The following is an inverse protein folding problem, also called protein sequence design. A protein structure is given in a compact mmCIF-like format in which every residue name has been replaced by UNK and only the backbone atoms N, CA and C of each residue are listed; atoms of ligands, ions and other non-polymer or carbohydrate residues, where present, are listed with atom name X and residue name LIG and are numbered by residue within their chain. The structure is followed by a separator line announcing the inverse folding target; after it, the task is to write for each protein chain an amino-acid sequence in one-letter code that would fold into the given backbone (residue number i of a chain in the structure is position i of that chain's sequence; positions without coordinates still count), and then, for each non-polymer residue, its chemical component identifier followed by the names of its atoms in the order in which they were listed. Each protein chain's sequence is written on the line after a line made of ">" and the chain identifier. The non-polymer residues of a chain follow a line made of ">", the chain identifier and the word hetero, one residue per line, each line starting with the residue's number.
data_IF_337201212568
#
_entry.id   IF_337201212568
#
_cell.length_a   1.000
_cell.length_b   1.000
_cell.length_c   1.000
_cell.angle_alpha   90.00
_cell.angle_beta   90.00
_cell.angle_gamma   90.00
#
_symmetry.space_group_name_H-M   'P 1'
#
loop_
_entity.id
_entity.type
_entity.pdbx_description
1 polymer ?
#
# COMPACT_ATOMS: atom_id res chain seq x y z
N UNK A 1 3.55 15.76 -59.57
CA UNK A 1 4.02 14.67 -58.43
C UNK A 1 3.83 15.22 -57.14
N UNK A 2 2.95 15.86 -56.44
CA UNK A 2 2.22 16.45 -55.22
C UNK A 2 1.49 15.92 -54.81
N UNK A 3 1.18 14.35 -54.87
CA UNK A 3 0.09 14.04 -53.90
C UNK A 3 0.31 13.03 -52.63
N UNK A 4 1.69 12.41 -52.33
CA UNK A 4 1.83 11.80 -51.34
C UNK A 4 2.30 12.24 -50.06
N UNK A 5 2.54 13.02 -49.91
CA UNK A 5 3.27 13.57 -48.65
C UNK A 5 2.23 13.75 -47.50
N UNK A 6 1.23 14.11 -47.45
CA UNK A 6 -0.37 14.47 -46.76
C UNK A 6 -1.01 13.70 -46.39
N UNK A 7 -1.14 12.28 -46.86
CA UNK A 7 -1.97 11.27 -46.25
C UNK A 7 -0.67 10.68 -45.18
N UNK A 8 0.23 10.64 -45.23
CA UNK A 8 0.99 10.44 -43.89
C UNK A 8 1.59 10.89 -42.86
N UNK A 9 1.15 12.11 -42.94
CA UNK A 9 1.11 13.16 -41.67
C UNK A 9 -0.35 12.72 -40.64
N UNK A 10 -1.23 12.84 -41.58
CA UNK A 10 -2.97 12.89 -41.58
C UNK A 10 -2.94 11.20 -40.09
N UNK A 11 -2.44 10.21 -40.52
CA UNK A 11 -2.54 8.92 -40.45
C UNK A 11 -1.70 8.54 -39.18
N UNK A 12 -1.01 9.28 -38.90
CA UNK A 12 0.34 9.73 -37.57
C UNK A 12 -0.13 10.07 -37.01
N UNK A 13 -0.66 11.21 -36.70
CA UNK A 13 -1.18 12.29 -35.70
C UNK A 13 -2.86 11.57 -35.29
N UNK A 14 -3.21 10.89 -36.50
CA UNK A 14 -4.83 10.24 -35.71
C UNK A 14 -4.31 8.97 -34.53
N UNK A 15 -3.31 8.23 -35.05
CA UNK A 15 -2.86 7.35 -34.71
C UNK A 15 -2.17 7.66 -32.88
N UNK A 16 -1.94 8.48 -32.97
CA UNK A 16 -1.03 9.52 -32.05
C UNK A 16 -2.51 9.53 -30.76
N UNK A 17 -3.41 10.13 -31.32
CA UNK A 17 -4.48 11.20 -30.87
C UNK A 17 -5.20 9.20 -30.44
N UNK A 18 -5.82 8.75 -30.73
CA UNK A 18 -6.34 7.37 -30.56
C UNK A 18 -5.22 6.78 -29.53
N UNK A 19 -4.10 6.42 -29.50
CA UNK A 19 -3.18 6.11 -28.44
C UNK A 19 -3.08 7.07 -26.75
N UNK A 20 -3.35 8.20 -27.43
CA UNK A 20 -3.34 9.06 -26.04
C UNK A 20 -4.83 8.56 -25.32
N UNK A 21 -5.97 8.81 -26.14
CA UNK A 21 -7.39 8.58 -25.47
C UNK A 21 -7.31 7.06 -24.87
N UNK A 22 -6.43 6.09 -25.46
CA UNK A 22 -6.38 4.90 -25.20
C UNK A 22 -5.89 4.96 -23.83
N UNK A 23 -4.78 5.41 -23.55
CA UNK A 23 -3.91 5.48 -22.71
C UNK A 23 -4.67 6.47 -21.35
N UNK A 24 -5.20 7.15 -21.36
CA UNK A 24 -6.31 7.90 -20.71
C UNK A 24 -7.54 7.25 -19.79
N UNK A 25 -8.30 5.97 -21.23
CA UNK A 25 -8.93 5.68 -20.53
C UNK A 25 -9.00 4.38 -19.93
N UNK A 26 -7.92 3.79 -19.82
CA UNK A 26 -7.09 2.74 -19.32
C UNK A 26 -7.11 3.68 -17.87
N UNK A 27 -6.19 4.50 -17.85
CA UNK A 27 -5.75 5.25 -16.16
C UNK A 27 -7.44 5.59 -15.56
N UNK A 28 -8.19 5.97 -16.09
CA UNK A 28 -9.56 6.55 -15.61
C UNK A 28 -10.46 5.00 -15.36
N UNK A 29 -10.59 3.83 -15.99
CA UNK A 29 -10.88 2.85 -15.67
C UNK A 29 -9.78 2.26 -14.48
N UNK A 30 -8.60 2.06 -14.35
CA UNK A 30 -7.94 1.54 -13.51
C UNK A 30 -8.24 2.33 -11.98
N UNK A 31 -8.37 3.48 -12.20
CA UNK A 31 -8.77 4.61 -10.95
C UNK A 31 -9.94 4.11 -10.43
N UNK A 32 -11.19 3.97 -11.82
CA UNK A 32 -12.39 3.84 -11.25
C UNK A 32 -12.77 2.59 -10.45
N UNK A 33 -11.66 1.43 -11.08
CA UNK A 33 -11.56 0.08 -10.48
C UNK A 33 -11.29 0.00 -9.05
N UNK A 34 -10.04 1.05 -8.67
CA UNK A 34 -9.67 1.08 -7.48
C UNK A 34 -10.72 1.77 -6.79
N UNK A 35 -11.61 2.97 -6.92
CA UNK A 35 -12.59 3.33 -5.88
C UNK A 35 -13.32 2.90 -5.46
N UNK A 36 -14.15 1.62 -6.35
CA UNK A 36 -14.99 1.07 -6.05
C UNK A 36 -14.97 -0.01 -5.51
N UNK A 37 -13.48 -0.78 -5.37
CA UNK A 37 -13.02 -1.35 -3.99
C UNK A 37 -12.13 -0.92 -3.42
N UNK A 38 -11.72 0.09 -2.97
CA UNK A 38 -11.20 0.75 -1.66
C UNK A 38 -11.41 0.39 -0.37
N UNK A 39 -11.03 -0.54 0.03
CA UNK A 39 -11.31 -0.81 1.53
C UNK A 39 -10.73 0.05 2.90
N UNK A 40 -11.28 0.51 3.63
CA UNK A 40 -10.74 0.71 5.05
C UNK A 40 -10.31 -0.34 5.73
N UNK A 41 -8.69 -0.29 5.86
CA UNK A 41 -8.24 -0.97 6.86
C UNK A 41 -7.94 -0.71 8.19
N UNK A 42 -8.87 0.74 8.69
CA UNK A 42 -8.55 1.70 10.25
C UNK A 42 -8.45 0.54 11.14
N UNK A 43 -9.38 -0.09 11.01
CA UNK A 43 -9.84 -0.80 11.87
C UNK A 43 -9.13 -2.27 12.29
N UNK A 44 -8.46 -2.82 11.13
CA UNK A 44 -7.60 -4.00 11.31
C UNK A 44 -6.83 -3.44 11.55
N UNK A 45 -5.99 -2.29 11.09
CA UNK A 45 -4.89 -1.81 11.60
C UNK A 45 -4.61 -1.65 12.71
N UNK A 46 -5.55 -1.07 13.27
CA UNK A 46 -5.88 -0.38 15.11
C UNK A 46 -5.44 -1.54 15.93
N UNK A 47 -6.06 -3.18 15.47
CA UNK A 47 -6.30 -4.21 16.15
C UNK A 47 -5.03 -4.78 16.14
N UNK A 48 -4.19 -4.77 14.78
CA UNK A 48 -2.88 -5.24 14.28
C UNK A 48 -1.89 -4.75 15.77
N UNK A 49 -2.06 -3.29 15.84
CA UNK A 49 -1.11 -2.12 16.48
C UNK A 49 -1.22 -2.78 18.04
N UNK A 50 -2.49 -3.00 18.60
CA UNK A 50 -2.75 -3.26 20.01
C UNK A 50 -2.19 -4.46 20.13
N UNK A 51 -2.40 -5.43 19.27
CA UNK A 51 -1.85 -6.70 19.20
C UNK A 51 -0.18 -6.83 19.55
N UNK A 52 0.36 -5.80 18.83
CA UNK A 52 1.76 -6.14 18.59
C UNK A 52 2.39 -5.62 19.82
N UNK A 53 1.83 -4.26 20.50
CA UNK A 53 1.86 -3.62 22.03
C UNK A 53 1.52 -4.68 22.95
N UNK A 54 0.14 -5.54 22.74
CA UNK A 54 0.35 -6.63 23.62
C UNK A 54 1.13 -7.67 24.31
N UNK A 55 1.46 -8.10 23.19
CA UNK A 55 2.56 -9.19 22.92
C UNK A 55 4.52 -8.88 23.03
N UNK A 56 4.32 -7.15 23.01
CA UNK A 56 5.75 -6.69 23.48
C UNK A 56 6.63 -6.74 21.96
N UNK A 57 6.26 -6.51 21.14
CA UNK A 57 6.73 -6.91 19.56
C UNK A 57 6.75 -5.42 19.23
N UNK A 58 6.04 -4.46 19.71
CA UNK A 58 6.17 -2.75 19.08
C UNK A 58 5.92 -2.20 20.74
N UNK A 59 6.56 -0.85 21.31
CA UNK A 59 6.59 -0.35 22.07
C UNK A 59 5.42 0.64 21.61
N UNK A 60 5.04 1.01 23.32
CA UNK A 60 3.59 1.66 23.55
C UNK A 60 3.99 2.99 23.16
N UNK A 61 5.18 3.33 23.32
CA UNK A 61 5.63 5.30 22.72
C UNK A 61 5.92 4.88 21.34
N UNK A 62 6.35 3.93 20.88
CA UNK A 62 6.37 4.33 19.14
C UNK A 62 5.17 4.42 18.47
N UNK A 63 5.51 4.76 17.53
CA UNK A 63 4.50 5.52 16.09
C UNK A 63 4.64 4.12 15.24
N UNK A 64 3.44 4.08 14.63
CA UNK A 64 3.28 2.58 14.17
C UNK A 64 2.88 3.40 12.59
N UNK A 65 4.09 3.13 12.19
CA UNK A 65 4.38 3.72 10.38
C UNK A 65 3.39 2.47 9.64
N UNK A 66 2.24 2.35 9.06
CA UNK A 66 1.60 1.43 8.41
C UNK A 66 1.77 2.12 7.10
N UNK A 67 2.47 1.90 6.01
CA UNK A 67 2.12 2.63 4.56
C UNK A 67 1.80 1.32 3.36
N UNK A 68 0.67 2.19 3.14
CA UNK A 68 -0.14 0.81 2.28
C UNK A 68 0.74 0.69 0.95
N UNK A 69 0.72 -0.72 0.78
CA UNK A 69 1.84 -0.98 -0.75
C UNK A 69 0.77 -1.27 -1.90
N UNK A 70 -0.60 -0.68 -1.35
CA UNK A 70 -1.57 -0.65 -2.82
C UNK A 70 -2.41 0.61 -3.08
N UNK A 71 -2.57 1.39 -3.54
CA UNK A 71 -3.67 2.57 -3.48
C UNK A 71 -5.34 2.36 -3.55
N UNK A 72 -5.27 1.00 -3.07
CA UNK A 72 -6.87 0.49 -2.88
C UNK A 72 -7.06 0.52 -1.48
N UNK A 73 -5.63 0.42 -0.34
CA UNK A 73 -6.19 0.46 0.78
C UNK A 73 -6.20 1.70 1.74
N UNK A 74 -7.20 1.87 2.25
CA UNK A 74 -6.96 3.63 2.85
C UNK A 74 -7.35 3.06 4.55
N UNK A 75 -6.41 4.03 4.72
CA UNK A 75 -5.90 4.07 6.42
C UNK A 75 -6.10 5.17 7.10
N UNK A 76 -7.04 5.65 7.75
CA UNK A 76 -7.37 6.69 8.48
C UNK A 76 -5.99 7.00 10.04
N UNK A 77 -5.21 8.33 9.74
CA UNK A 77 -4.58 8.11 10.71
C UNK A 77 -4.69 8.74 12.10
N UNK A 78 -4.12 8.11 12.85
CA UNK A 78 -5.06 8.13 14.56
C UNK A 78 -3.26 8.58 15.46
N UNK A 79 -3.84 8.35 16.73
CA UNK A 79 -2.60 9.78 17.46
C UNK A 79 -1.26 8.64 17.56
N UNK A 80 -1.45 7.33 17.49
CA UNK A 80 0.31 6.43 17.43
C UNK A 80 -0.27 5.47 16.15
N UNK A 81 -0.67 5.54 14.81
CA UNK A 81 -0.67 5.31 13.54
C UNK A 81 -0.86 5.76 12.68
N UNK A 82 0.27 6.01 11.69
CA UNK A 82 0.66 6.98 10.67
C UNK A 82 0.41 5.88 9.57
N UNK A 83 0.08 6.99 8.08
CA UNK A 83 0.17 6.10 7.13
C UNK A 83 1.33 6.75 6.12
N UNK A 84 1.94 7.76 6.82
CA UNK A 84 3.07 8.12 5.93
C UNK A 84 4.25 7.83 6.53
N UNK A 85 5.20 7.93 5.80
CA UNK A 85 6.80 7.98 6.06
C UNK A 85 6.91 9.06 6.89
N UNK A 86 8.00 8.38 8.27
CA UNK A 86 8.38 8.90 9.58
C UNK A 86 9.17 9.87 8.37
N UNK A 87 9.40 11.69 8.84
CA UNK A 87 10.31 12.49 8.44
C UNK A 87 11.82 11.95 9.12
N UNK A 88 12.59 12.11 8.07
CA UNK A 88 14.33 11.38 8.93
C UNK A 88 15.36 12.43 8.44
N UNK A 89 16.00 12.75 9.05
CA UNK A 89 17.51 13.45 8.61
C UNK A 89 18.73 12.77 8.52
N UNK A 90 19.09 12.79 7.46
CA UNK A 90 20.53 11.84 6.87
C UNK A 90 20.97 10.82 7.49
N UNK A 91 20.82 9.70 7.53
CA UNK A 91 21.65 8.26 8.06
C UNK A 91 20.97 7.77 9.41
N UNK A 92 19.54 8.55 9.66
CA UNK A 92 18.58 8.26 10.48
C UNK A 92 17.91 7.02 9.58
N UNK A 93 17.40 5.96 10.67
CA UNK A 93 16.81 4.98 10.28
C UNK A 93 15.53 4.51 10.91
N UNK A 94 13.98 4.51 10.61
CA UNK A 94 12.76 4.38 11.41
C UNK A 94 12.33 2.87 10.96
N UNK A 95 11.58 2.18 11.61
CA UNK A 95 11.17 0.85 11.20
C UNK A 95 9.66 1.35 10.34
N UNK A 96 9.30 0.50 9.71
CA UNK A 96 8.35 0.78 8.90
C UNK A 96 7.66 -0.12 8.75
N UNK A 97 6.08 -0.46 8.31
CA UNK A 97 5.47 -1.76 7.95
C UNK A 97 4.79 -1.62 6.81
N UNK A 98 5.15 -1.72 5.99
CA UNK A 98 4.53 -2.02 4.41
C UNK A 98 3.27 -3.16 4.54
N UNK A 99 2.40 -2.17 4.45
CA UNK A 99 0.61 -3.02 4.20
C UNK A 99 0.66 -3.84 3.39
N UNK A 100 0.44 -4.72 2.88
CA UNK A 100 -0.10 -5.49 1.65
C UNK A 100 -1.54 -5.99 1.72
N UNK A 101 -2.14 -6.20 -0.01
CA UNK A 101 -3.31 -5.74 -0.07
C UNK A 101 -3.41 -7.42 0.50
N UNK A 102 -5.00 -7.25 1.30
CA UNK A 102 -5.98 -8.71 2.14
C UNK A 102 -5.75 -10.23 1.10
N UNK A 103 -5.30 -10.98 1.35
CA UNK A 103 -5.67 -12.20 1.19
C UNK A 103 -7.48 -12.85 1.30
N UNK A 104 -8.25 -13.01 0.61
CA UNK A 104 -9.91 -13.63 1.40
C UNK A 104 -9.89 -14.57 0.57
N UNK A 105 -10.08 -15.67 1.04
CA UNK A 105 -10.87 -16.92 1.21
C UNK A 105 -11.65 -17.20 2.17
N UNK A 106 -12.87 -18.23 1.58
CA UNK A 106 -13.88 -18.46 2.65
C UNK A 106 -14.46 -17.93 3.64
N UNK A 107 -14.38 -16.56 3.89
CA UNK A 107 -14.72 -15.53 5.05
C UNK A 107 -13.14 -15.97 5.81
N UNK A 108 -12.59 -16.16 5.65
CA UNK A 108 -11.26 -15.69 6.76
C UNK A 108 -10.11 -14.76 5.29
N UNK A 109 -9.62 -13.97 6.21
CA UNK A 109 -8.91 -12.76 5.75
C UNK A 109 -7.22 -12.87 6.25
N UNK A 110 -6.18 -12.96 5.59
CA UNK A 110 -4.92 -13.09 5.48
C UNK A 110 -4.58 -11.35 4.98
N UNK A 111 -3.54 -10.91 6.35
CA UNK A 111 -3.66 -9.71 5.95
C UNK A 111 -2.01 -9.54 6.68
N UNK A 112 -0.66 -9.42 5.06
CA UNK A 112 0.31 -9.28 5.48
C UNK A 112 0.62 -8.11 5.73
N UNK A 113 1.85 -8.11 6.92
CA UNK A 113 2.55 -6.32 6.52
C UNK A 113 4.17 -6.81 6.43
N UNK A 114 4.66 -6.62 6.15
CA UNK A 114 6.15 -6.47 5.67
C UNK A 114 7.24 -6.15 6.78
N UNK A 115 7.58 -5.98 7.53
CA UNK A 115 8.89 -5.35 8.60
C UNK A 115 10.28 -4.76 7.82
N UNK A 116 10.27 -3.74 7.67
CA UNK A 116 11.58 -3.02 6.96
C UNK A 116 11.80 -1.71 7.74
N UNK A 117 13.23 -1.59 7.49
CA UNK A 117 13.72 0.17 7.98
C UNK A 117 13.54 0.95 6.77
N UNK A 118 13.37 1.71 7.06
CA UNK A 118 13.54 3.03 6.05
C UNK A 118 14.52 3.90 6.48
N UNK A 119 15.71 4.19 5.74
CA UNK A 119 16.92 4.52 5.57
C UNK A 119 17.18 6.27 5.03
N UNK A 120 17.04 7.26 5.32
CA UNK A 120 17.40 8.10 5.05
C UNK A 120 18.97 8.32 4.09
N UNK A 121 18.80 8.26 2.98
CA UNK A 121 20.51 8.29 2.41
C UNK A 121 20.63 9.49 2.03
N UNK A 122 19.71 10.09 1.35
CA UNK A 122 20.21 11.62 1.01
C UNK A 122 19.28 12.43 1.37
N UNK A 123 19.47 13.88 0.67
CA UNK A 123 17.82 14.90 0.92
C UNK A 123 16.62 14.60 0.24
N UNK A 124 17.25 13.38 -0.92
CA UNK A 124 16.08 13.09 -2.09
C UNK A 124 16.24 11.55 -1.94
N UNK A 125 16.82 11.16 -1.21
CA UNK A 125 16.77 9.21 -1.30
C UNK A 125 16.48 8.89 -0.03
N UNK A 126 15.63 7.29 -0.30
CA UNK A 126 15.21 6.57 0.99
C UNK A 126 15.66 5.13 0.61
N UNK A 127 16.47 4.22 1.01
CA UNK A 127 16.62 2.92 1.27
C UNK A 127 15.66 1.92 2.26
N UNK A 128 14.64 1.29 1.67
CA UNK A 128 14.02 0.25 2.24
C UNK A 128 14.29 -0.79 2.57
N UNK A 129 15.04 -1.23 3.16
CA UNK A 129 15.51 -2.62 3.85
C UNK A 129 14.29 -3.68 4.42
N UNK A 130 13.69 -4.42 3.95
CA UNK A 130 13.24 -5.46 4.63
C UNK A 130 13.64 -7.00 5.80
N UNK A 131 13.28 -6.92 6.78
CA UNK A 131 13.67 -7.75 7.40
C UNK A 131 13.11 -9.15 7.99
N UNK A 132 11.75 -8.78 7.32
CA UNK A 132 10.35 -9.77 7.79
C UNK A 132 9.30 -9.62 7.02
N UNK A 133 8.05 -10.52 8.02
CA UNK A 133 7.06 -10.20 7.60
C UNK A 133 6.00 -10.87 9.16
N UNK A 134 5.07 -10.21 9.40
CA UNK A 134 3.69 -10.44 9.53
C UNK A 134 2.75 -10.83 8.99
N UNK A 135 1.82 -12.06 9.41
CA UNK A 135 0.93 -12.82 8.87
C UNK A 135 -0.62 -12.48 9.37
N UNK A 136 -1.18 -11.98 9.22
CA UNK A 136 -2.46 -11.44 10.66
C UNK A 136 -3.53 -12.31 9.84
N UNK A 137 -4.01 -13.13 10.74
CA UNK A 137 -5.30 -14.30 10.00
C UNK A 137 -6.53 -13.87 10.86
N UNK A 138 -7.52 -13.56 10.19
CA UNK A 138 -9.01 -12.93 10.89
C UNK A 138 -9.72 -13.86 10.25
N UNK A 139 -11.27 -14.06 10.82
CA UNK A 139 -12.67 -14.12 10.44
C UNK A 139 -13.72 -13.14 10.52
N UNK A 140 -14.36 -13.56 9.72
CA UNK A 140 -15.46 -12.47 9.72
C UNK A 140 -17.15 -12.83 10.52
N UNK A 141 -16.95 -12.32 11.57
CA UNK A 141 -18.30 -13.00 12.10
C UNK A 141 -19.14 -11.43 12.66
N UNK A 142 -20.31 -11.56 12.37
CA UNK A 142 -21.54 -10.79 12.10
C UNK A 142 -21.40 -9.50 11.43
N UNK A 143 -20.37 -9.53 10.25
CA UNK A 143 -19.86 -8.13 9.78
C UNK A 143 -18.41 -7.60 10.49
N UNK A 144 -18.19 -8.11 11.39
CA UNK A 144 -16.43 -7.96 11.98
C UNK A 144 -15.60 -8.36 11.23
N UNK A 145 -14.52 -8.23 11.47
CA UNK A 145 -13.39 -9.17 11.46
C UNK A 145 -12.63 -9.50 12.83
N UNK A 146 -12.61 -10.44 12.91
CA UNK A 146 -11.81 -10.66 14.29
C UNK A 146 -10.61 -11.49 14.14
N UNK A 147 -9.32 -10.98 14.31
CA UNK A 147 -8.02 -11.58 14.86
C UNK A 147 -8.14 -13.24 15.58
N UNK A 148 -7.39 -13.73 14.69
CA UNK A 148 -7.65 -15.26 15.31
C UNK A 148 -6.30 -15.73 15.95
N UNK A 149 -5.27 -15.11 14.81
CA UNK A 149 -3.69 -15.50 15.42
C UNK A 149 -3.16 -14.61 14.46
N UNK A 150 -1.68 -14.62 14.44
CA UNK A 150 -0.46 -14.03 13.03
C UNK A 150 0.57 -14.81 13.53
N UNK A 151 1.52 -14.76 12.47
CA UNK A 151 2.58 -15.42 12.65
C UNK A 151 4.07 -14.27 12.29
N UNK A 152 4.69 -14.72 12.82
CA UNK A 152 5.79 -14.08 12.21
C UNK A 152 7.25 -14.55 11.49
N UNK A 153 7.94 -14.09 10.20
CA UNK A 153 8.73 -14.50 9.50
C UNK A 153 9.46 -14.25 9.18
N UNK A 154 10.83 -14.56 9.31
CA UNK A 154 12.23 -13.88 9.17
C UNK A 154 12.64 -12.49 9.63
N UNK A 155 13.05 -12.91 10.93
CA UNK A 155 13.54 -11.98 11.81
C UNK A 155 14.78 -12.72 12.48
#
# INVERSE_FOLDING_TARGET
>A
MVCYSFKKIKLSFVYKVIVVFIALGFCQLMEAQCREKQRDYTEIVQEMYNRLIADSLLASSDTFYVIPNDSCIKIKERKKISSRYPQLVKGESNPVYLLNRAKYSKGKIVVTISISQLIRESDTSYIISSSGSINFYYIKKRGKYHLVRYKVYGI
#
